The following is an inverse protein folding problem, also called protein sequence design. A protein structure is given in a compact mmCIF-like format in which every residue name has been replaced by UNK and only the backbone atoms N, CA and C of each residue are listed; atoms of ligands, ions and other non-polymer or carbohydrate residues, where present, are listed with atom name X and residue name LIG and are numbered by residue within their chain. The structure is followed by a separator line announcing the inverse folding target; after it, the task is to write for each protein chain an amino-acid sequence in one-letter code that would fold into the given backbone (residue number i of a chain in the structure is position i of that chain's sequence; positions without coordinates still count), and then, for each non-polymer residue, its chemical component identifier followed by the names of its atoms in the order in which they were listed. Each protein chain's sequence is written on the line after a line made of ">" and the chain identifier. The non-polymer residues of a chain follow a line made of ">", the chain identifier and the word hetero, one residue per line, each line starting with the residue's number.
data_IF_085444667057
#
_entry.id   IF_085444667057
#
_cell.length_a   1.000
_cell.length_b   1.000
_cell.length_c   1.000
_cell.angle_alpha   90.00
_cell.angle_beta   90.00
_cell.angle_gamma   90.00
#
_symmetry.space_group_name_H-M   'P 1'
#
loop_
_entity.id
_entity.type
_entity.pdbx_description
1 polymer ?
#
# COMPACT_ATOMS: atom_id res chain seq x y z
N UNK A 1 7.52 -18.85 -31.18
CA UNK A 1 6.44 -18.78 -30.25
C UNK A 1 6.69 -17.44 -28.85
N UNK A 2 5.47 -16.76 -29.05
CA UNK A 2 6.11 -15.79 -27.79
C UNK A 2 6.05 -16.40 -26.66
N UNK A 3 7.42 -15.12 -25.94
CA UNK A 3 7.50 -16.19 -24.45
C UNK A 3 6.30 -15.54 -23.84
N UNK A 4 6.27 -16.84 -22.90
CA UNK A 4 4.95 -16.84 -21.97
C UNK A 4 5.00 -15.52 -21.36
N UNK A 5 4.13 -14.69 -21.48
CA UNK A 5 3.91 -13.29 -20.51
C UNK A 5 3.41 -14.00 -18.89
N UNK A 6 4.47 -13.18 -18.24
CA UNK A 6 4.76 -13.99 -16.96
C UNK A 6 3.18 -13.23 -16.53
N UNK A 7 2.51 -13.83 -15.70
CA UNK A 7 1.04 -13.42 -15.37
C UNK A 7 1.69 -12.28 -14.19
N UNK A 8 0.98 -11.09 -14.27
CA UNK A 8 1.03 -10.26 -13.58
C UNK A 8 0.89 -10.59 -11.90
N UNK A 9 1.77 -10.07 -11.37
CA UNK A 9 1.97 -10.06 -9.95
C UNK A 9 1.52 -8.48 -8.77
N UNK A 10 0.77 -9.04 -7.72
CA UNK A 10 0.31 -8.05 -6.81
C UNK A 10 1.03 -7.91 -5.44
N UNK A 11 1.71 -7.38 -4.78
CA UNK A 11 2.36 -7.41 -3.81
C UNK A 11 1.51 -7.09 -2.79
N UNK A 12 0.78 -7.50 -1.54
CA UNK A 12 0.21 -7.01 -0.46
C UNK A 12 0.48 -7.05 1.11
N UNK A 13 0.95 -5.77 1.35
CA UNK A 13 1.59 -5.48 2.64
C UNK A 13 0.76 -5.13 3.91
N UNK A 14 0.66 -5.99 4.81
CA UNK A 14 0.05 -5.60 6.59
C UNK A 14 0.58 -4.31 7.09
N UNK A 15 -0.31 -4.04 7.84
CA UNK A 15 0.38 -3.00 9.14
C UNK A 15 0.67 -3.75 10.29
N UNK A 16 0.90 -3.04 11.34
CA UNK A 16 1.65 -3.76 12.73
C UNK A 16 0.31 -4.52 13.07
N UNK A 17 -1.14 -4.01 12.98
CA UNK A 17 -2.12 -4.36 13.27
C UNK A 17 -3.46 -4.81 12.42
N UNK A 18 -2.79 -4.70 11.36
CA UNK A 18 -4.00 -4.62 9.87
C UNK A 18 -3.49 -5.77 9.42
N UNK A 19 -4.02 -6.90 9.61
CA UNK A 19 -3.36 -7.96 8.56
C UNK A 19 -4.15 -8.41 7.32
N UNK A 20 -3.86 -9.35 6.93
CA UNK A 20 -4.27 -9.75 5.84
C UNK A 20 -5.71 -9.97 5.52
N UNK A 21 -6.48 -10.54 6.52
CA UNK A 21 -7.95 -10.73 7.00
C UNK A 21 -8.55 -9.04 7.63
N UNK A 22 -7.73 -8.14 7.47
CA UNK A 22 -8.60 -6.99 7.51
C UNK A 22 -9.09 -6.31 6.19
N UNK A 23 -10.53 -5.39 5.91
CA UNK A 23 -11.20 -5.48 5.10
C UNK A 23 -10.45 -4.76 3.85
N UNK A 24 -9.51 -3.82 4.13
CA UNK A 24 -8.97 -3.20 2.94
C UNK A 24 -7.79 -4.22 1.98
N UNK A 25 -7.23 -5.10 2.92
CA UNK A 25 -6.41 -6.14 2.02
C UNK A 25 -7.40 -7.20 1.65
N UNK A 26 -7.78 -7.61 2.68
CA UNK A 26 -9.19 -8.54 1.98
C UNK A 26 -9.71 -8.45 0.72
N UNK A 27 -10.28 -7.31 0.74
CA UNK A 27 -10.88 -7.06 -0.96
C UNK A 27 -9.99 -6.57 -2.25
N UNK A 28 -8.58 -6.03 -1.76
CA UNK A 28 -7.79 -6.13 -2.86
C UNK A 28 -7.06 -7.43 -3.07
N UNK A 29 -7.15 -8.29 -2.15
CA UNK A 29 -6.58 -9.93 -2.63
C UNK A 29 -7.86 -10.20 -3.76
N UNK A 30 -9.15 -9.99 -3.10
CA UNK A 30 -10.07 -10.00 -4.13
C UNK A 30 -10.79 -9.57 -5.45
N UNK A 31 -10.01 -8.66 -5.57
CA UNK A 31 -10.16 -7.60 -6.69
C UNK A 31 -9.37 -8.26 -7.53
N UNK A 32 -7.86 -8.39 -7.37
CA UNK A 32 -6.47 -9.34 -7.80
C UNK A 32 -6.69 -10.29 -8.36
N UNK A 33 -7.57 -11.36 -7.26
CA UNK A 33 -7.78 -12.75 -8.14
C UNK A 33 -9.17 -12.12 -9.15
N UNK A 34 -10.17 -11.55 -9.33
CA UNK A 34 -11.21 -11.16 -10.06
C UNK A 34 -10.47 -11.07 -11.74
N UNK A 35 -9.52 -10.13 -11.29
CA UNK A 35 -8.39 -9.80 -12.79
C UNK A 35 -7.72 -11.04 -13.22
N UNK A 36 -7.31 -11.70 -12.61
CA UNK A 36 -6.69 -13.56 -12.92
C UNK A 36 -5.26 -12.76 -12.50
N UNK A 37 -4.86 -11.83 -11.63
CA UNK A 37 -3.59 -12.00 -10.90
C UNK A 37 -3.20 -12.61 -9.68
N UNK A 38 -2.07 -12.90 -10.09
CA UNK A 38 -1.19 -13.38 -9.12
C UNK A 38 -0.93 -12.49 -7.95
N UNK A 39 -1.08 -12.99 -6.31
CA UNK A 39 -0.92 -11.92 -5.38
C UNK A 39 -0.15 -12.88 -4.32
N UNK A 40 0.69 -12.23 -4.03
CA UNK A 40 1.88 -12.12 -2.64
C UNK A 40 1.37 -11.51 -1.80
N UNK A 41 1.21 -12.28 -0.20
CA UNK A 41 0.70 -11.44 0.68
C UNK A 41 1.00 -11.93 1.85
N UNK A 42 2.39 -11.69 2.42
CA UNK A 42 2.92 -11.91 3.39
C UNK A 42 2.65 -11.53 4.64
N UNK A 43 2.48 -12.40 5.33
CA UNK A 43 2.25 -11.85 6.88
C UNK A 43 3.27 -12.02 8.21
N UNK A 44 2.81 -10.87 9.45
CA UNK A 44 4.07 -10.91 9.80
C UNK A 44 3.82 -10.17 11.33
N UNK A 45 4.70 -10.23 12.61
CA UNK A 45 4.39 -9.79 13.88
C UNK A 45 5.34 -8.36 13.83
N UNK A 46 4.93 -7.49 14.30
CA UNK A 46 5.56 -6.47 14.44
C UNK A 46 6.09 -6.08 16.10
N UNK A 47 7.09 -6.64 16.46
CA UNK A 47 7.96 -6.49 17.53
C UNK A 47 8.39 -5.49 17.58
N UNK A 48 9.41 -5.18 18.49
CA UNK A 48 10.12 -3.86 19.42
C UNK A 48 11.33 -3.93 17.96
N UNK A 49 12.06 -4.78 17.95
CA UNK A 49 12.98 -4.90 16.52
C UNK A 49 12.75 -4.57 15.42
N UNK A 50 11.46 -4.55 15.20
CA UNK A 50 11.05 -4.05 13.48
C UNK A 50 10.82 -2.87 13.59
N UNK A 51 10.22 -2.33 15.03
CA UNK A 51 9.65 -0.59 15.05
C UNK A 51 11.27 -0.18 15.30
N UNK A 52 12.39 -0.59 15.68
CA UNK A 52 13.48 0.15 16.19
C UNK A 52 14.15 0.43 14.36
N UNK A 53 14.41 -0.77 13.55
CA UNK A 53 14.25 -0.52 12.07
C UNK A 53 13.18 -1.03 11.01
N UNK A 54 11.70 -0.59 10.79
CA UNK A 54 10.98 -0.60 10.16
C UNK A 54 11.14 -0.70 8.41
N UNK A 55 12.01 0.45 7.86
CA UNK A 55 12.51 -0.02 6.52
C UNK A 55 13.24 -1.51 6.31
N UNK A 56 14.15 -1.78 7.28
CA UNK A 56 14.89 -2.75 6.75
C UNK A 56 14.33 -4.07 7.46
N UNK A 57 13.58 -4.39 8.02
CA UNK A 57 12.44 -5.26 8.61
C UNK A 57 11.63 -5.44 7.17
N UNK A 58 10.80 -4.58 6.54
CA UNK A 58 9.82 -4.66 5.81
C UNK A 58 10.35 -5.10 4.40
N UNK A 59 11.62 -4.45 3.84
CA UNK A 59 12.84 -5.29 3.43
C UNK A 59 12.83 -6.48 3.09
N UNK A 60 13.49 -6.89 4.21
CA UNK A 60 13.63 -8.18 4.37
C UNK A 60 12.66 -9.00 4.20
N UNK A 61 11.38 -8.68 5.06
CA UNK A 61 10.16 -9.03 4.49
C UNK A 61 10.17 -9.85 3.11
N UNK A 62 9.50 -8.62 2.59
CA UNK A 62 9.12 -8.11 0.75
C UNK A 62 10.00 -9.24 0.13
N UNK A 63 11.41 -8.73 0.29
CA UNK A 63 12.93 -10.32 -0.27
C UNK A 63 12.49 -11.23 -0.10
N UNK A 64 12.04 -11.89 1.37
CA UNK A 64 11.47 -13.48 1.31
C UNK A 64 10.88 -13.83 1.10
N UNK A 65 9.53 -12.66 0.84
CA UNK A 65 8.06 -13.17 0.17
C UNK A 65 7.99 -13.50 -1.25
N UNK A 66 9.26 -12.68 -2.15
CA UNK A 66 9.05 -12.56 -3.37
C UNK A 66 9.66 -13.05 -4.14
N UNK A 67 10.98 -14.05 -3.22
CA UNK A 67 11.96 -14.82 -3.86
C UNK A 67 12.07 -14.92 -4.89
N UNK A 68 13.21 -13.53 -5.49
CA UNK A 68 13.72 -13.44 -6.40
C UNK A 68 12.89 -12.58 -7.33
N UNK A 69 11.50 -12.50 -7.67
CA UNK A 69 10.77 -12.33 -8.63
C UNK A 69 10.73 -10.85 -8.08
N UNK A 70 9.45 -10.03 -9.21
CA UNK A 70 9.37 -8.74 -9.28
C UNK A 70 7.97 -8.22 -9.35
N UNK A 71 7.36 -8.00 -8.59
CA UNK A 71 6.04 -7.23 -8.52
C UNK A 71 5.57 -6.18 -9.59
N UNK A 72 4.51 -6.09 -10.33
CA UNK A 72 4.05 -4.80 -10.88
C UNK A 72 3.64 -4.14 -10.35
N UNK A 73 2.86 -4.07 -8.76
CA UNK A 73 2.43 -3.54 -8.22
C UNK A 73 2.14 -3.89 -6.98
N UNK A 74 2.44 -2.67 -5.94
CA UNK A 74 2.85 -2.83 -4.23
C UNK A 74 1.48 -2.35 -4.32
N UNK A 75 0.17 -3.20 -2.78
CA UNK A 75 -0.48 -2.37 -2.25
C UNK A 75 -0.12 -2.23 -1.03
N UNK A 76 -0.24 -1.75 -0.11
CA UNK A 76 0.26 -1.68 1.16
C UNK A 76 -0.35 -0.68 2.19
N UNK A 77 -0.23 -1.50 3.65
CA UNK A 77 -1.37 -0.81 4.42
C UNK A 77 -0.03 -0.45 5.41
N UNK A 78 -0.50 0.95 6.19
CA UNK A 78 0.14 1.66 7.39
C UNK A 78 1.89 1.09 7.31
N UNK A 79 2.27 0.24 8.75
CA UNK A 79 3.52 -0.01 8.42
C UNK A 79 4.10 -1.11 7.22
N UNK A 80 3.31 -1.38 6.47
CA UNK A 80 3.36 -2.14 5.25
C UNK A 80 4.06 -0.88 3.71
N UNK A 81 3.68 0.41 4.92
CA UNK A 81 4.28 1.56 3.40
C UNK A 81 5.47 1.79 3.73
N UNK A 82 6.52 1.59 4.83
CA UNK A 82 7.69 1.60 4.63
C UNK A 82 8.46 0.15 3.65
N UNK A 83 7.58 -0.21 2.73
CA UNK A 83 8.40 -0.71 1.98
C UNK A 83 8.49 -0.02 0.88
N UNK A 84 7.91 1.64 0.85
CA UNK A 84 8.01 2.74 -0.15
C UNK A 84 9.74 2.65 -0.81
N UNK A 85 10.50 3.04 0.04
CA UNK A 85 12.18 3.43 -0.02
C UNK A 85 12.35 2.32 -1.19
N UNK A 86 11.99 0.88 -0.64
CA UNK A 86 12.11 -0.39 -1.34
C UNK A 86 11.63 -0.42 -3.02
N UNK A 87 10.54 0.08 -2.70
CA UNK A 87 9.61 0.09 -4.09
C UNK A 87 10.16 0.87 -5.41
N UNK A 88 10.92 1.89 -4.43
CA UNK A 88 11.24 3.51 -5.46
C UNK A 88 12.54 3.12 -6.05
N UNK A 89 13.57 2.30 -5.16
CA UNK A 89 14.58 1.90 -5.82
C UNK A 89 14.54 0.99 -7.17
N UNK A 90 13.58 0.20 -6.88
CA UNK A 90 13.04 -1.01 -7.98
C UNK A 90 12.21 -0.66 -8.91
N UNK A 91 11.75 0.62 -8.51
CA UNK A 91 10.82 1.42 -10.11
C UNK A 91 9.82 0.40 -9.96
N UNK A 92 9.10 0.21 -8.84
CA UNK A 92 7.68 -0.25 -8.91
C UNK A 92 6.65 0.41 -8.27
N UNK A 93 5.61 0.68 -8.86
CA UNK A 93 4.67 1.86 -8.59
C UNK A 93 3.44 1.36 -7.54
N UNK A 94 2.73 1.82 -6.27
CA UNK A 94 2.34 1.24 -5.30
C UNK A 94 1.07 2.40 -4.90
N UNK A 95 -0.19 1.88 -4.44
CA UNK A 95 -1.07 2.03 -3.40
C UNK A 95 -0.93 1.99 -2.15
N UNK A 96 -0.19 3.25 -1.74
CA UNK A 96 -0.18 3.29 -0.38
C UNK A 96 -0.87 4.09 0.60
N UNK A 97 -1.68 3.00 1.69
CA UNK A 97 -3.08 3.13 1.90
C UNK A 97 -2.68 3.45 4.16
N UNK A 98 -2.57 4.96 4.26
CA UNK A 98 -2.74 4.98 5.37
C UNK A 98 -0.88 4.96 5.48
N UNK A 99 0.10 5.57 4.51
CA UNK A 99 0.88 5.83 4.87
C UNK A 99 1.90 6.47 6.24
N UNK A 100 2.84 6.24 7.22
CA UNK A 100 3.52 6.71 8.41
C UNK A 100 4.11 8.41 7.66
N UNK A 101 3.40 9.28 7.01
CA UNK A 101 4.23 10.78 6.33
C UNK A 101 5.03 11.36 7.85
N UNK A 102 4.59 10.85 8.96
CA UNK A 102 5.68 11.46 9.97
C UNK A 102 6.95 10.95 10.09
N UNK A 103 7.11 9.50 9.58
CA UNK A 103 8.48 9.04 9.22
C UNK A 103 9.23 9.63 7.90
N UNK A 104 10.53 10.20 8.45
CA UNK A 104 10.98 11.31 7.03
C UNK A 104 11.76 10.12 6.03
N UNK A 105 11.45 8.66 6.02
CA UNK A 105 11.98 7.54 4.87
C UNK A 105 10.80 7.38 4.25
N UNK A 106 9.69 7.61 4.66
CA UNK A 106 8.32 7.34 4.14
C UNK A 106 8.10 8.25 3.10
N UNK A 107 8.26 9.53 3.77
CA UNK A 107 7.99 11.17 3.25
C UNK A 107 8.87 11.30 1.98
N UNK A 108 10.08 10.81 2.06
CA UNK A 108 10.88 11.86 0.56
C UNK A 108 10.71 10.30 0.06
N UNK A 109 10.41 8.95 0.03
CA UNK A 109 10.35 7.88 -0.77
C UNK A 109 9.30 7.96 -1.66
N UNK A 110 7.77 8.93 -1.21
CA UNK A 110 6.59 9.08 -1.50
C UNK A 110 7.22 10.27 -2.37
N UNK A 111 7.87 11.17 -2.29
CA UNK A 111 8.35 12.47 -3.04
C UNK A 111 8.73 11.87 -4.23
N UNK A 112 9.55 10.68 -4.00
CA UNK A 112 10.13 10.20 -5.71
C UNK A 112 9.43 9.39 -6.04
N UNK A 113 8.32 8.74 -5.51
CA UNK A 113 7.13 7.70 -6.22
C UNK A 113 6.94 8.28 -7.62
N UNK A 114 6.91 7.16 -8.59
CA UNK A 114 6.15 7.50 -10.21
C UNK A 114 4.87 8.10 -10.12
N UNK A 115 4.69 8.56 -11.23
CA UNK A 115 3.05 9.11 -11.44
C UNK A 115 2.16 7.93 -11.07
N UNK A 116 2.66 6.87 -11.30
CA UNK A 116 1.50 5.69 -11.34
C UNK A 116 1.05 5.23 -9.68
N UNK A 117 1.83 5.84 -8.91
CA UNK A 117 1.63 5.38 -7.23
C UNK A 117 0.87 6.38 -6.95
N UNK A 118 -0.06 6.08 -6.05
CA UNK A 118 -1.20 6.99 -5.21
C UNK A 118 -0.68 6.47 -3.70
N UNK A 119 -1.03 7.75 -3.11
CA UNK A 119 -0.97 6.99 -1.47
C UNK A 119 -2.50 8.06 -1.31
N UNK A 120 -3.18 7.18 0.11
CA UNK A 120 -4.05 7.94 0.59
C UNK A 120 -4.61 7.95 2.01
N UNK A 121 -4.91 8.78 2.51
CA UNK A 121 -4.79 8.89 3.91
C UNK A 121 -5.94 9.49 4.44
N UNK A 122 -6.95 9.63 5.76
CA UNK A 122 -7.74 10.49 6.40
C UNK A 122 -7.31 11.44 6.82
N UNK A 123 -8.33 12.48 6.59
CA UNK A 123 -8.19 14.03 7.55
C UNK A 123 -7.56 13.69 9.00
N UNK A 124 -8.26 12.59 9.71
CA UNK A 124 -8.23 12.39 10.95
C UNK A 124 -7.28 11.69 11.58
N UNK A 125 -6.21 11.07 10.71
CA UNK A 125 -5.04 10.86 10.76
C UNK A 125 -4.05 11.12 10.93
N UNK A 126 -3.59 11.10 12.71
CA UNK A 126 -2.34 12.32 12.78
C UNK A 126 -1.08 11.95 12.08
N UNK A 127 -0.99 10.42 10.98
CA UNK A 127 0.61 10.39 10.48
C UNK A 127 -0.16 10.41 8.99
N UNK A 128 -1.17 10.66 8.82
CA UNK A 128 -0.83 11.39 7.83
C UNK A 128 -1.21 12.53 7.58
N UNK A 129 0.38 12.74 6.42
CA UNK A 129 0.57 14.39 6.89
C UNK A 129 1.25 15.02 5.44
N UNK A 130 0.16 15.13 4.37
CA UNK A 130 0.86 15.60 2.77
C UNK A 130 1.92 16.93 2.88
N UNK A 131 1.61 17.40 3.64
CA UNK A 131 2.95 18.37 3.61
C UNK A 131 4.72 18.04 3.70
N UNK A 132 4.10 17.07 4.20
CA UNK A 132 5.66 16.20 4.52
C UNK A 132 6.72 15.87 3.32
N UNK A 133 5.58 15.31 2.67
CA UNK A 133 6.08 15.01 1.07
C UNK A 133 6.88 15.56 0.01
N UNK A 134 5.74 17.06 0.21
CA UNK A 134 6.71 18.46 -0.49
C UNK A 134 6.04 17.76 -2.29
N UNK A 135 6.97 18.45 -3.01
CA UNK A 135 6.51 17.88 -4.62
C UNK A 135 6.77 16.36 -4.85
N UNK A 136 5.43 15.68 -4.82
CA UNK A 136 5.87 14.47 -5.81
C UNK A 136 5.11 14.18 -7.19
N UNK A 137 5.32 13.52 -7.93
CA UNK A 137 4.24 12.86 -9.25
C UNK A 137 3.36 11.63 -8.88
N UNK A 138 3.72 11.39 -7.47
CA UNK A 138 2.29 10.31 -6.87
C UNK A 138 1.04 11.28 -6.65
N UNK A 139 -0.02 10.06 -6.60
CA UNK A 139 -1.67 10.96 -6.62
C UNK A 139 -1.62 10.99 -5.02
N UNK A 140 -1.82 12.28 -4.38
CA UNK A 140 -2.08 11.97 -3.10
C UNK A 140 -3.89 12.41 -2.51
N UNK A 141 -4.43 11.38 -2.31
CA UNK A 141 -5.96 11.13 -1.67
C UNK A 141 -6.04 11.69 -0.15
N UNK A 142 -6.72 12.19 0.38
CA UNK A 142 -6.99 12.69 1.49
C UNK A 142 -9.01 12.56 1.58
N UNK A 143 -8.74 11.30 2.51
CA UNK A 143 -9.94 11.10 2.90
C UNK A 143 -10.66 11.97 3.64
N UNK A 144 -12.04 12.41 3.61
CA UNK A 144 -12.27 13.47 4.47
C UNK A 144 -12.95 13.11 6.06
N UNK A 145 -12.23 13.47 6.86
CA UNK A 145 -12.77 12.59 8.53
C UNK A 145 -12.41 11.42 8.98
N UNK A 146 -11.83 10.60 7.79
CA UNK A 146 -11.82 9.61 8.15
C UNK A 146 -10.12 8.98 9.20
N UNK A 147 -9.75 8.09 10.12
CA UNK A 147 -8.78 8.38 10.68
C UNK A 147 -7.50 7.17 9.97
N UNK A 148 -7.11 6.72 10.85
CA UNK A 148 -5.62 5.93 10.56
C UNK A 148 -6.42 4.43 9.42
N UNK A 149 -7.21 4.11 10.09
CA UNK A 149 -8.03 2.47 9.37
C UNK A 149 -9.33 3.16 8.09
N UNK A 150 -9.13 4.30 7.95
CA UNK A 150 -10.20 4.92 6.71
C UNK A 150 -11.59 4.51 7.51
N UNK A 151 -11.71 5.23 8.49
CA UNK A 151 -12.99 4.98 9.26
C UNK A 151 -13.52 5.96 9.96
N UNK A 152 -14.64 6.39 10.40
CA UNK A 152 -15.35 7.63 10.81
C UNK A 152 -15.42 7.10 12.48
N UNK A 153 -15.05 7.30 13.03
CA UNK A 153 -15.64 6.74 14.42
C UNK A 153 -17.17 7.36 14.24
N UNK A 154 -17.63 6.22 15.31
CA UNK A 154 -19.22 6.07 15.21
C UNK A 154 -19.90 6.15 13.99
N UNK A 155 -19.66 5.87 12.95
CA UNK A 155 -20.07 6.13 11.74
C UNK A 155 -19.98 4.69 10.64
N UNK A 156 -20.01 3.79 11.01
CA UNK A 156 -19.99 2.66 10.27
C UNK A 156 -20.10 2.38 8.81
N UNK A 157 -21.85 3.40 8.43
CA UNK A 157 -21.35 3.26 7.21
C UNK A 157 -21.11 4.05 6.31
N UNK A 158 -20.81 5.39 6.80
CA UNK A 158 -20.27 6.01 6.31
C UNK A 158 -18.23 5.49 5.69
N UNK A 159 -18.02 5.33 6.88
CA UNK A 159 -16.51 4.06 6.93
C UNK A 159 -16.67 2.98 5.48
N UNK A 160 -17.73 2.40 6.14
CA UNK A 160 -17.79 1.50 4.59
C UNK A 160 -17.86 1.80 3.23
N UNK A 161 -18.65 3.16 2.73
CA UNK A 161 -18.53 3.56 1.82
C UNK A 161 -17.39 4.25 1.36
N UNK A 162 -16.27 5.17 2.50
CA UNK A 162 -15.42 5.69 2.24
C UNK A 162 -14.34 4.13 1.45
N UNK A 163 -14.25 3.40 2.66
CA UNK A 163 -13.23 2.18 2.10
C UNK A 163 -13.42 1.63 1.04
N UNK A 164 -14.88 1.53 0.17
CA UNK A 164 -15.25 1.24 -0.90
C UNK A 164 -14.91 2.06 -1.99
N UNK A 165 -14.54 3.48 -2.10
CA UNK A 165 -14.13 4.30 -3.00
C UNK A 165 -12.88 4.47 -2.81
N UNK A 166 -11.92 4.38 -2.02
CA UNK A 166 -10.42 3.67 -1.66
C UNK A 166 -10.26 2.33 -2.54
N UNK A 167 -11.39 1.43 -2.15
CA UNK A 167 -10.93 0.00 -2.73
C UNK A 167 -11.56 0.47 -4.78
N UNK A 168 -12.40 1.61 -4.70
CA UNK A 168 -12.26 1.60 -6.47
C UNK A 168 -10.56 2.32 -6.54
N UNK A 169 -10.00 3.04 -6.25
CA UNK A 169 -9.08 3.51 -6.71
C UNK A 169 -7.52 2.13 -6.75
N UNK A 170 -7.98 1.34 -5.66
CA UNK A 170 -7.45 0.10 -6.06
C UNK A 170 -7.42 -0.50 -6.71
N UNK A 171 -9.15 -0.93 -7.12
CA UNK A 171 -9.31 -1.68 -8.58
C UNK A 171 -8.39 -0.87 -9.95
N UNK A 172 -8.55 0.03 -9.89
CA UNK A 172 -8.54 1.28 -11.17
C UNK A 172 -6.79 1.02 -11.47
N UNK A 173 -5.93 0.90 -10.51
CA UNK A 173 -4.46 0.53 -10.34
C UNK A 173 -4.16 -0.94 -10.93
N UNK A 174 -4.91 -1.61 -10.44
CA UNK A 174 -4.64 -3.06 -10.72
C UNK A 174 -5.78 -3.75 -12.10
N UNK A 175 -6.24 -3.20 -12.27
CA UNK A 175 -7.07 -3.04 -13.82
C UNK A 175 -5.75 -3.07 -14.86
N UNK A 176 -5.00 -2.20 -14.63
CA UNK A 176 -3.89 -1.57 -15.75
C UNK A 176 -3.25 -2.53 -15.93
N UNK A 177 -3.13 -3.35 -15.36
CA UNK A 177 -1.88 -4.43 -15.04
C UNK A 177 -1.80 -5.42 -16.11
N UNK A 178 -3.25 -5.46 -16.33
CA UNK A 178 -4.36 -6.69 -17.89
C UNK A 178 -4.72 -6.09 -18.49
N UNK A 179 -4.04 -4.89 -19.20
CA UNK A 179 -4.44 -4.20 -20.56
C UNK A 179 -3.54 -3.56 -21.45
#
# INVERSE_FOLDING_TARGET
>A
MPAPTSQPLVLVLPGSGYGQQAPLLWWTRAIAEQHDIEVVAPAWTVDSAAKADPVAFVERQVTRALDGRRPDLVVAKSFGCFALPWAVRRGVDGVWLTPVLTDPAVAAALAAAGAESIAVGGSADPMWLPSAVGTTCAGLHTVDGADHALEVRGDWRRSQRLQSDVLGLVEERIATLVR
#
